data_IF_238067401099
#
_entry.id   IF_238067401099
#
_cell.length_a   1.000
_cell.length_b   1.000
_cell.length_c   1.000
_cell.angle_alpha   90.00
_cell.angle_beta   90.00
_cell.angle_gamma   90.00
#
_symmetry.space_group_name_H-M   'P 1'
#
loop_
_entity.id
_entity.type
_entity.pdbx_description
1 polymer ?
#
# COMPACT_ATOMS: atom_id res chain seq x y z
N UNK A 1 -13.87 24.03 5.47
CA UNK A 1 -13.34 22.69 5.72
C UNK A 1 -12.72 22.23 6.68
N UNK A 2 -13.27 20.72 7.03
CA UNK A 2 -13.16 19.79 7.86
C UNK A 2 -11.75 19.49 7.50
N UNK A 3 -10.56 19.21 8.60
CA UNK A 3 -10.28 18.47 7.91
C UNK A 3 -10.07 17.17 7.41
N UNK A 4 -9.52 16.39 6.45
CA UNK A 4 -9.53 15.39 6.10
C UNK A 4 -9.30 14.44 7.22
N UNK A 5 -10.29 13.62 7.30
CA UNK A 5 -9.73 12.61 8.82
C UNK A 5 -9.32 11.93 8.20
N UNK A 6 -7.93 11.38 8.06
CA UNK A 6 -6.66 10.79 7.77
C UNK A 6 -7.26 9.25 8.73
N UNK A 7 -7.99 8.40 7.93
CA UNK A 7 -8.98 7.25 8.39
C UNK A 7 -7.34 6.30 8.87
N UNK A 8 -7.45 6.36 10.40
CA UNK A 8 -6.67 5.17 11.18
C UNK A 8 -6.58 3.64 10.03
N UNK A 9 -5.76 3.49 9.85
CA UNK A 9 -5.81 1.94 9.20
C UNK A 9 -4.43 1.18 9.57
N UNK A 10 -4.78 -0.13 10.31
CA UNK A 10 -3.99 -0.80 10.58
C UNK A 10 -3.69 -2.13 10.33
N UNK A 11 -2.93 -3.03 9.88
CA UNK A 11 -2.76 -4.19 9.26
C UNK A 11 -2.96 -5.25 10.53
N UNK A 12 -3.73 -5.99 10.28
CA UNK A 12 -3.73 -7.13 11.33
C UNK A 12 -2.91 -7.62 11.84
N UNK A 13 -2.35 -8.37 12.52
CA UNK A 13 -1.37 -9.52 12.95
C UNK A 13 -1.41 -10.91 12.10
N UNK A 14 -2.98 -10.96 11.32
CA UNK A 14 -2.99 -11.99 10.51
C UNK A 14 -2.60 -12.33 9.40
N UNK A 15 -1.58 -13.26 8.70
CA UNK A 15 -1.22 -13.45 8.09
C UNK A 15 -1.32 -13.39 6.30
N UNK A 16 -0.93 -12.79 5.59
CA UNK A 16 -1.63 -12.32 4.46
C UNK A 16 -1.70 -13.88 3.62
N UNK A 17 -2.65 -14.57 2.98
CA UNK A 17 -3.08 -15.80 2.40
C UNK A 17 -2.50 -15.63 0.57
N UNK A 18 -1.76 -15.89 0.42
CA UNK A 18 -1.82 -16.09 -1.57
C UNK A 18 -2.97 -16.95 -2.08
N UNK A 19 -3.36 -16.06 -3.01
CA UNK A 19 -4.41 -16.17 -3.94
C UNK A 19 -4.04 -16.62 -5.64
N UNK A 20 -3.93 -17.82 -5.70
CA UNK A 20 -3.03 -18.01 -7.22
C UNK A 20 -4.15 -17.68 -8.02
N UNK A 21 -5.13 -17.70 -7.98
CA UNK A 21 -6.34 -17.61 -9.04
C UNK A 21 -6.37 -16.33 -9.94
N UNK A 22 -6.27 -15.41 -8.71
CA UNK A 22 -6.14 -14.00 -8.72
C UNK A 22 -5.08 -13.10 -8.73
N UNK A 23 -3.86 -13.90 -8.53
CA UNK A 23 -2.29 -13.25 -8.51
C UNK A 23 -2.21 -12.48 -7.90
N UNK A 24 -2.44 -12.65 -6.02
CA UNK A 24 -2.60 -11.49 -5.27
C UNK A 24 -2.80 -12.42 -3.64
N UNK A 25 -1.88 -11.36 -2.90
CA UNK A 25 -2.01 -11.71 -1.43
C UNK A 25 -3.54 -11.02 -0.77
N UNK A 26 -4.34 -11.76 -0.19
CA UNK A 26 -5.03 -10.92 0.75
C UNK A 26 -4.93 -10.83 1.75
N UNK A 27 -5.28 -9.36 2.53
CA UNK A 27 -4.89 -9.35 3.65
C UNK A 27 -6.10 -8.59 4.82
N UNK A 28 -6.08 -8.73 6.19
CA UNK A 28 -7.10 -7.74 6.91
C UNK A 28 -6.42 -6.65 7.12
N UNK A 29 -7.33 -5.09 7.41
CA UNK A 29 -7.00 -4.16 7.92
C UNK A 29 -8.03 -4.14 8.70
N UNK A 30 -6.96 -3.34 10.05
CA UNK A 30 -8.63 -2.42 10.92
C UNK A 30 -8.78 -1.25 10.54
N UNK A 31 -9.94 -0.32 10.11
CA UNK A 31 -10.43 0.78 10.06
C UNK A 31 -11.17 0.94 11.11
N UNK A 32 -11.09 2.06 11.85
CA UNK A 32 -12.04 2.67 12.65
C UNK A 32 -12.67 1.20 13.67
N UNK A 33 -11.76 0.23 14.17
CA UNK A 33 -12.07 -1.05 14.44
C UNK A 33 -13.50 -1.97 13.55
N UNK A 34 -12.92 -1.74 12.68
CA UNK A 34 -13.64 -2.92 11.83
C UNK A 34 -12.74 -3.27 10.58
N UNK A 35 -12.64 -4.55 10.47
CA UNK A 35 -11.72 -5.76 9.38
C UNK A 35 -12.57 -5.16 8.23
N UNK A 36 -11.75 -4.95 7.36
CA UNK A 36 -11.78 -4.67 5.88
C UNK A 36 -10.66 -5.70 5.00
N UNK A 37 -11.12 -6.47 4.11
CA UNK A 37 -10.39 -7.26 3.18
C UNK A 37 -9.91 -6.44 2.63
N UNK A 38 -8.54 -6.44 2.24
CA UNK A 38 -8.07 -5.77 1.15
C UNK A 38 -7.21 -7.27 0.51
N UNK A 39 -6.57 -6.81 -0.77
CA UNK A 39 -5.28 -7.22 -1.66
C UNK A 39 -4.39 -6.89 -1.97
N UNK A 40 -3.51 -6.59 -2.34
CA UNK A 40 -2.31 -6.09 -3.22
C UNK A 40 -2.02 -7.45 -4.04
N UNK A 41 -1.46 -7.24 -5.59
CA UNK A 41 -1.24 -7.89 -6.60
C UNK A 41 0.10 -8.15 -6.62
N UNK A 42 0.57 -9.36 -7.50
CA UNK A 42 1.98 -9.75 -6.98
C UNK A 42 2.86 -9.15 -7.48
N UNK A 43 2.79 -8.35 -9.22
CA UNK A 43 2.93 -7.33 -9.65
C UNK A 43 3.17 -6.30 -8.97
N UNK A 44 2.44 -5.84 -7.62
CA UNK A 44 2.65 -5.05 -6.96
C UNK A 44 3.84 -5.13 -5.89
N UNK A 45 3.96 -5.82 -5.28
CA UNK A 45 5.03 -6.61 -4.37
C UNK A 45 6.15 -6.99 -5.14
N UNK A 46 6.43 -7.08 -6.27
CA UNK A 46 7.21 -7.25 -7.05
C UNK A 46 8.26 -6.20 -7.78
N UNK A 47 7.36 -4.76 -7.90
CA UNK A 47 7.66 -3.74 -8.50
C UNK A 47 7.74 -3.05 -7.66
N UNK A 48 7.11 -2.77 -6.35
CA UNK A 48 7.67 -1.62 -5.49
C UNK A 48 7.84 -2.55 -4.34
N UNK A 49 7.76 -3.57 -3.76
CA UNK A 49 8.57 -3.93 -2.42
C UNK A 49 9.43 -4.91 -2.74
N UNK A 50 9.86 -5.23 -3.50
CA UNK A 50 11.08 -6.32 -3.97
C UNK A 50 10.68 -7.55 -3.71
N UNK A 51 9.42 -8.30 -3.98
CA UNK A 51 9.68 -9.50 -4.47
C UNK A 51 10.64 -10.17 -5.24
N UNK A 52 11.31 -11.09 -4.71
CA UNK A 52 12.44 -11.94 -5.26
C UNK A 52 11.59 -12.89 -6.73
N UNK A 53 10.33 -13.64 -6.15
CA UNK A 53 9.88 -14.33 -7.49
C UNK A 53 8.10 -14.37 -6.60
N UNK A 54 7.40 -14.49 -7.56
CA UNK A 54 5.64 -15.06 -7.60
C UNK A 54 5.73 -16.21 -6.20
N UNK A 55 6.62 -16.68 -5.60
CA UNK A 55 7.02 -17.57 -4.55
C UNK A 55 5.80 -17.33 -3.18
N UNK A 56 5.09 -17.53 -3.09
CA UNK A 56 4.40 -17.03 -1.54
C UNK A 56 5.09 -16.98 -0.63
N UNK A 57 6.48 -17.47 0.03
CA UNK A 57 7.38 -17.08 0.85
C UNK A 57 7.99 -15.60 0.75
N UNK A 58 8.37 -15.37 -0.73
CA UNK A 58 8.94 -13.98 -1.32
C UNK A 58 8.17 -13.01 -1.12
N UNK A 59 6.82 -13.42 -1.45
CA UNK A 59 5.79 -12.34 -1.90
C UNK A 59 5.88 -12.09 -0.05
N UNK A 60 4.77 -13.19 0.80
CA UNK A 60 5.14 -12.91 2.42
C UNK A 60 6.53 -11.55 2.52
N UNK A 61 7.42 -12.16 3.00
CA UNK A 61 8.78 -11.12 2.86
C UNK A 61 8.51 -9.86 2.31
N UNK A 62 8.04 -9.90 1.27
CA UNK A 62 7.85 -8.56 0.60
C UNK A 62 6.91 -7.87 1.28
N UNK A 63 5.84 -8.51 1.52
CA UNK A 63 4.54 -7.70 2.32
C UNK A 63 5.17 -7.32 3.66
N UNK A 64 5.86 -7.98 4.29
CA UNK A 64 6.60 -7.77 5.60
C UNK A 64 7.40 -6.61 5.81
N UNK A 65 8.19 -6.09 4.83
CA UNK A 65 9.16 -5.37 4.44
C UNK A 65 8.31 -3.78 4.16
N UNK A 66 6.98 -4.06 3.71
CA UNK A 66 6.04 -3.19 2.93
C UNK A 66 5.00 -2.47 3.51
N UNK A 67 5.21 -3.15 5.00
CA UNK A 67 3.33 -3.10 5.90
C UNK A 67 3.35 -1.11 6.36
N UNK A 68 3.96 -1.06 6.32
CA UNK A 68 3.40 0.69 6.85
C UNK A 68 3.40 1.56 5.84
N UNK A 69 3.74 0.85 4.27
CA UNK A 69 3.59 2.16 2.99
C UNK A 69 2.35 1.19 2.48
N UNK A 70 1.92 -0.13 2.85
CA UNK A 70 0.89 -0.74 2.45
C UNK A 70 -0.62 0.27 3.29
N UNK A 71 -0.45 0.05 4.23
CA UNK A 71 -1.11 0.89 5.50
C UNK A 71 -1.57 2.03 5.15
N UNK A 72 -0.53 3.12 4.59
CA UNK A 72 -0.77 4.22 4.32
C UNK A 72 -1.57 4.20 2.85
N UNK A 73 -1.31 3.50 1.83
CA UNK A 73 -1.70 3.14 0.76
C UNK A 73 -3.36 2.68 1.29
N UNK A 74 -3.81 1.65 1.89
CA UNK A 74 -5.51 1.40 2.21
C UNK A 74 -5.70 2.89 2.91
N UNK A 75 -5.36 3.27 3.50
CA UNK A 75 -5.91 4.44 4.57
C UNK A 75 -6.02 5.69 3.39
N UNK A 76 -5.52 6.10 2.26
CA UNK A 76 -5.94 6.86 0.94
C UNK A 76 -6.98 6.17 0.32
N UNK A 77 -6.81 4.73 -0.17
CA UNK A 77 -8.25 4.17 -0.86
C UNK A 77 -9.21 4.11 -0.61
N UNK A 78 -9.39 4.08 1.21
CA UNK A 78 -10.75 3.89 1.78
C UNK A 78 -11.09 4.80 2.48
N UNK A 79 -10.15 6.01 2.11
CA UNK A 79 -11.23 7.24 2.15
C UNK A 79 -11.88 7.64 1.19
N UNK A 80 -11.58 7.51 0.12
CA UNK A 80 -12.48 7.61 -1.55
C UNK A 80 -13.46 6.67 -0.97
N UNK A 81 -14.03 6.01 0.17
CA UNK A 81 -15.06 5.01 -0.13
C UNK A 81 -15.51 4.24 -0.54
N UNK A 82 -14.84 4.02 -1.64
CA UNK A 82 -15.22 2.73 -2.99
C UNK A 82 -14.86 1.41 -2.27
N UNK A 83 -15.99 0.68 -1.65
CA UNK A 83 -15.57 -1.15 -1.40
C UNK A 83 -14.24 -1.53 -0.65
N UNK A 84 -14.55 -2.87 -1.25
CA UNK A 84 -12.72 -3.20 -0.87
C UNK A 84 -11.75 -2.79 -1.56
N UNK A 85 -10.43 -2.58 -1.16
CA UNK A 85 -9.19 -2.39 -1.43
C UNK A 85 -8.44 -3.24 -2.50
N UNK A 86 -8.34 -3.29 -3.81
CA UNK A 86 -6.71 -3.76 -4.48
C UNK A 86 -5.88 -2.83 -4.50
N UNK A 87 -4.77 -3.08 -4.33
CA UNK A 87 -3.47 -2.24 -4.69
C UNK A 87 -2.78 -3.19 -5.50
N UNK A 88 -2.66 -2.09 -6.49
CA UNK A 88 -2.53 -2.75 -8.06
C UNK A 88 -0.44 -1.38 -8.08
N UNK A 89 0.45 -2.61 -8.79
CA UNK A 89 1.78 -1.62 -9.12
C UNK A 89 0.97 -0.05 -10.06
N UNK A 90 -0.01 0.24 -10.70
CA UNK A 90 -0.11 1.09 -11.10
C UNK A 90 -0.25 2.48 -10.39
N UNK A 91 -0.97 2.03 -8.79
CA UNK A 91 -1.20 2.84 -8.15
C UNK A 91 0.01 3.65 -7.45
N UNK A 92 1.08 2.31 -7.08
CA UNK A 92 2.57 2.76 -6.42
C UNK A 92 3.05 3.89 -7.40
N UNK A 93 3.10 3.49 -9.05
CA UNK A 93 3.99 4.53 -9.70
C UNK A 93 3.87 6.13 -10.14
N UNK A 94 2.06 6.02 -9.77
CA UNK A 94 1.62 7.73 -9.54
C UNK A 94 2.40 7.98 -8.05
N UNK A 95 2.26 7.24 -7.11
CA UNK A 95 2.11 8.24 -5.77
C UNK A 95 3.49 7.94 -5.74
N UNK A 96 4.85 7.26 -6.12
CA UNK A 96 6.11 7.56 -6.23
C UNK A 96 6.69 8.56 -7.11
N UNK A 97 5.74 8.76 -8.18
CA UNK A 97 6.28 9.54 -9.31
C UNK A 97 5.82 11.08 -8.44
N UNK A 98 4.17 11.41 -7.61
CA UNK A 98 4.19 12.27 -6.62
C UNK A 98 5.17 12.66 -5.45
N UNK A 99 5.70 11.48 -4.89
CA UNK A 99 6.78 11.62 -4.08
C UNK A 99 8.03 11.97 -4.22
N UNK A 100 8.05 11.86 -5.72
CA UNK A 100 9.48 12.19 -6.22
C UNK A 100 9.56 13.61 -6.79
N UNK A 101 8.64 14.14 -6.96
CA UNK A 101 8.08 15.69 -7.73
C UNK A 101 8.30 16.59 -6.40
N UNK A 102 7.68 15.76 -5.21
CA UNK A 102 8.09 17.07 -3.89
C UNK A 102 8.99 17.06 -3.12
N UNK A 103 9.81 15.99 -3.29
CA UNK A 103 11.23 15.67 -2.64
C UNK A 103 12.02 16.54 -3.60
N UNK A 104 12.42 16.51 -4.79
CA UNK A 104 12.46 17.49 -5.73
C UNK A 104 12.66 19.27 -5.21
N UNK A 105 11.22 19.27 -5.48
CA UNK A 105 10.84 20.90 -4.97
C UNK A 105 11.23 21.01 -3.60
N UNK A 106 11.37 20.08 -2.93
CA UNK A 106 12.08 20.38 -1.71
C UNK A 106 13.67 20.70 -1.50
N UNK A 107 14.11 20.11 -2.28
CA UNK A 107 16.22 20.24 -2.61
C UNK A 107 15.90 21.60 -3.13
N UNK A 108 15.61 21.92 -4.42
CA UNK A 108 15.43 22.87 -5.13
C UNK A 108 15.21 24.26 -3.78
N UNK A 109 14.34 24.34 -3.36
CA UNK A 109 14.28 25.33 -2.16
C UNK A 109 14.82 25.31 -0.90
N UNK A 110 15.73 24.60 -0.80
CA UNK A 110 17.21 24.22 0.39
C UNK A 110 18.03 24.64 -0.61
N UNK A 111 18.36 24.71 -1.57
CA UNK A 111 19.34 25.22 -2.48
C UNK A 111 19.29 26.77 -2.80
N UNK A 112 18.53 27.54 -2.70
CA UNK A 112 18.32 29.03 -2.90
C UNK A 112 18.06 29.93 -1.11
N UNK A 113 18.42 28.89 -0.46
CA UNK A 113 18.62 30.05 1.05
C UNK A 113 20.01 30.10 1.31
#
# INVERSE_FOLDING_TARGET
MPADSVRRVTLTDDPPVFDGAALQMRFVVEVDGKPHTCAITIEALEDHFGARSALEADLRDAFDRGRARIEAACAEVLADGKGGVELHSGYFRVRDKAAGKTARAGLIRSRKS
#
